data_IF_453082240892
#
_entry.id   IF_453082240892
#
_cell.length_a   1.000
_cell.length_b   1.000
_cell.length_c   1.000
_cell.angle_alpha   90.00
_cell.angle_beta   90.00
_cell.angle_gamma   90.00
#
_symmetry.space_group_name_H-M   'P 1'
#
loop_
_entity.id
_entity.type
_entity.pdbx_description
1 polymer ?
#
# COMPACT_ATOMS: atom_id res chain seq x y z
N UNK A 1 -9.49 12.07 4.37
CA UNK A 1 -8.93 10.73 4.70
C UNK A 1 -9.04 9.64 4.32
N UNK A 2 -7.91 8.56 4.37
CA UNK A 2 -7.68 7.43 3.65
C UNK A 2 -9.00 7.12 3.04
N UNK A 3 -9.90 6.79 3.85
CA UNK A 3 -11.28 6.13 3.32
C UNK A 3 -11.96 6.57 2.24
N UNK A 4 -11.68 8.26 2.28
CA UNK A 4 -12.04 8.45 0.94
C UNK A 4 -11.31 8.68 -0.26
N UNK A 5 -10.40 8.34 -0.25
CA UNK A 5 -8.97 7.69 -1.47
C UNK A 5 -9.85 6.11 -2.02
N UNK A 6 -9.77 5.62 -1.05
CA UNK A 6 -10.52 4.36 -1.30
C UNK A 6 -11.80 4.00 -1.80
N UNK A 7 -12.45 4.94 -1.25
CA UNK A 7 -13.99 5.07 -1.54
C UNK A 7 -14.28 5.34 -3.33
N UNK A 8 -12.92 6.31 -2.86
CA UNK A 8 -13.11 6.87 -4.48
C UNK A 8 -12.14 6.32 -5.60
N UNK A 9 -11.33 4.83 -5.32
CA UNK A 9 -10.76 4.38 -5.90
C UNK A 9 -11.74 3.30 -6.51
N UNK A 10 -12.45 2.77 -5.53
CA UNK A 10 -13.38 1.10 -5.99
C UNK A 10 -14.54 2.15 -6.75
N UNK A 11 -15.12 3.36 -6.50
CA UNK A 11 -16.09 3.43 -7.47
C UNK A 11 -15.45 3.95 -8.37
N UNK A 12 -14.36 4.49 -8.75
CA UNK A 12 -14.15 4.78 -10.02
C UNK A 12 -13.59 3.44 -10.78
N UNK A 13 -13.15 2.83 -10.30
CA UNK A 13 -12.43 1.39 -11.25
C UNK A 13 -14.08 0.74 -11.86
N UNK A 14 -15.17 0.30 -10.84
CA UNK A 14 -16.75 0.37 -11.05
C UNK A 14 -17.03 1.06 -12.31
N UNK A 15 -17.01 2.30 -12.50
CA UNK A 15 -17.26 3.03 -13.30
C UNK A 15 -16.75 3.19 -14.70
N UNK A 16 -15.67 2.71 -14.06
CA UNK A 16 -14.27 2.65 -15.70
C UNK A 16 -14.63 1.43 -16.18
N UNK A 17 -14.93 0.43 -15.46
CA UNK A 17 -15.00 -0.74 -15.65
C UNK A 17 -12.84 -1.70 -15.48
N UNK A 18 -12.60 -0.94 -14.72
CA UNK A 18 -11.58 -1.24 -14.31
C UNK A 18 -10.83 -2.72 -13.77
N UNK A 19 -9.88 -3.86 -13.83
CA UNK A 19 -9.83 -4.56 -13.45
C UNK A 19 -9.14 -4.61 -12.16
N UNK A 20 -8.22 -3.66 -11.95
CA UNK A 20 -7.13 -3.51 -11.21
C UNK A 20 -6.97 -2.43 -10.40
N UNK A 21 -6.51 -1.74 -9.17
CA UNK A 21 -6.38 -0.58 -8.87
C UNK A 21 -4.99 -0.61 -7.89
N UNK A 22 -4.45 0.31 -7.82
CA UNK A 22 -3.25 0.27 -7.68
C UNK A 22 -2.72 1.11 -6.59
N UNK A 23 -2.09 0.43 -5.49
CA UNK A 23 -2.07 1.01 -4.29
C UNK A 23 -0.83 1.18 -3.80
N UNK A 24 -0.24 2.11 -3.64
CA UNK A 24 0.94 2.52 -2.47
C UNK A 24 0.77 2.69 -1.45
N UNK A 25 2.20 1.88 -0.75
CA UNK A 25 2.25 2.22 0.87
C UNK A 25 3.84 2.34 0.69
N UNK A 26 3.95 3.43 1.98
CA UNK A 26 5.04 3.70 2.46
C UNK A 26 5.17 3.04 3.64
N UNK A 27 6.73 2.97 3.62
CA UNK A 27 6.58 1.43 5.27
C UNK A 27 7.18 2.21 6.44
N UNK A 28 8.78 3.41 6.38
CA UNK A 28 8.43 3.41 8.16
C UNK A 28 7.90 4.23 8.06
N UNK A 29 6.92 4.56 9.65
CA UNK A 29 6.28 5.14 10.34
C UNK A 29 4.72 5.43 9.33
N UNK A 30 4.78 4.12 8.40
CA UNK A 30 3.17 3.83 7.80
C UNK A 30 3.25 2.32 7.73
N UNK A 31 3.43 1.11 8.01
CA UNK A 31 3.58 0.77 7.96
C UNK A 31 4.11 -0.14 9.13
N UNK A 32 5.35 0.21 9.72
CA UNK A 32 6.75 -0.17 10.69
C UNK A 32 6.74 1.54 11.36
N UNK A 33 6.92 0.97 12.46
CA UNK A 33 8.10 2.13 13.29
C UNK A 33 9.09 2.48 12.77
N UNK A 34 9.74 3.86 13.05
CA UNK A 34 10.96 4.20 12.26
C UNK A 34 12.24 3.56 13.35
N UNK A 35 13.44 3.01 13.07
CA UNK A 35 14.33 2.39 14.21
C UNK A 35 15.56 3.52 13.68
N UNK A 36 14.97 5.10 14.26
CA UNK A 36 16.35 6.12 14.16
C UNK A 36 17.11 5.74 15.29
N UNK A 37 16.34 5.17 16.55
CA UNK A 37 17.44 4.94 17.44
C UNK A 37 17.98 3.93 17.82
N UNK A 38 19.15 3.75 18.40
CA UNK A 38 20.40 2.51 18.54
C UNK A 38 19.50 1.42 19.48
N UNK A 39 19.40 0.69 18.89
CA UNK A 39 18.75 -1.22 19.41
C UNK A 39 16.99 -1.04 19.71
N UNK A 40 16.41 -0.56 18.75
CA UNK A 40 15.04 -0.42 19.17
C UNK A 40 14.45 -1.44 17.74
N UNK A 41 13.31 -2.74 18.70
CA UNK A 41 13.11 -3.43 17.28
C UNK A 41 11.67 -2.75 16.60
N UNK A 42 12.08 -2.99 15.54
CA UNK A 42 10.72 -2.01 14.55
C UNK A 42 9.71 -3.26 14.77
N UNK A 43 8.90 -2.32 14.81
CA UNK A 43 7.16 -3.17 14.91
C UNK A 43 6.52 -2.49 13.82
N UNK A 44 5.23 -3.62 13.77
CA UNK A 44 4.52 -2.74 12.76
C UNK A 44 3.17 -2.68 13.70
N UNK A 45 2.77 -1.10 12.82
CA UNK A 45 1.15 -1.10 13.36
C UNK A 45 0.23 -1.83 13.40
N UNK A 46 -1.02 -1.64 14.60
CA UNK A 46 -1.53 -2.60 14.72
C UNK A 46 -2.79 -2.12 13.42
N UNK A 47 -2.79 -3.28 13.08
CA UNK A 47 -3.95 -3.62 11.49
C UNK A 47 -3.05 -3.54 10.55
N UNK A 48 -2.30 -3.37 10.83
CA UNK A 48 -1.10 -2.95 9.46
C UNK A 48 -1.05 -4.76 8.52
N UNK A 49 -0.62 -5.14 9.40
CA UNK A 49 -0.31 -6.45 8.54
C UNK A 49 -1.56 -7.18 8.17
N UNK A 50 -2.62 -7.09 9.32
CA UNK A 50 -3.90 -7.64 8.61
C UNK A 50 -4.44 -7.13 7.34
N UNK A 51 -4.47 -5.87 7.52
CA UNK A 51 -4.82 -5.50 6.38
C UNK A 51 -4.29 -5.39 4.92
N UNK A 52 -3.08 -5.86 4.71
CA UNK A 52 -1.80 -6.06 3.84
C UNK A 52 -2.02 -7.24 3.43
N UNK A 53 -2.37 -8.20 4.47
CA UNK A 53 -2.73 -9.86 4.02
C UNK A 53 -3.96 -9.97 2.82
N UNK A 54 -5.08 -8.75 3.79
CA UNK A 54 -6.27 -8.82 2.68
C UNK A 54 -5.81 -8.74 1.41
N UNK A 55 -5.39 -7.18 1.22
CA UNK A 55 -5.33 -6.90 0.19
C UNK A 55 -4.31 -7.73 -0.72
N UNK A 56 -3.09 -8.38 -0.39
CA UNK A 56 -2.24 -9.05 -0.89
C UNK A 56 -2.72 -10.22 -1.64
N UNK A 57 -4.16 -10.51 -0.94
CA UNK A 57 -4.94 -12.01 -1.77
C UNK A 57 -6.10 -12.09 -2.66
N UNK A 58 -6.20 -9.96 -2.78
CA UNK A 58 -6.84 -9.93 -4.13
C UNK A 58 -6.39 -9.88 -5.15
N UNK A 59 -7.06 -10.35 -6.19
CA UNK A 59 -6.32 -10.33 -7.45
C UNK A 59 -6.70 -8.70 -8.37
N UNK A 60 -7.85 -7.81 -7.42
CA UNK A 60 -8.37 -6.65 -8.02
C UNK A 60 -7.31 -5.68 -7.95
N UNK A 61 -6.33 -6.07 -6.70
CA UNK A 61 -5.32 -4.77 -6.27
C UNK A 61 -3.92 -5.22 -6.25
N UNK A 62 -3.79 -4.21 -6.77
CA UNK A 62 -2.13 -4.62 -6.55
C UNK A 62 -1.28 -3.64 -6.02
N UNK A 63 -0.25 -4.01 -4.99
CA UNK A 63 0.66 -3.68 -3.98
C UNK A 63 1.90 -3.09 -4.26
N UNK A 64 1.99 -2.26 -4.22
CA UNK A 64 3.29 -1.36 -4.57
C UNK A 64 3.89 -0.71 -3.20
N UNK A 65 5.10 -1.33 -3.13
CA UNK A 65 5.89 -0.64 -1.87
C UNK A 65 6.70 0.60 -2.27
N UNK A 66 6.78 1.79 -1.41
CA UNK A 66 7.03 2.95 -1.83
C UNK A 66 7.46 3.42 -0.77
N UNK A 67 9.46 3.35 -1.32
CA UNK A 67 10.00 3.40 0.16
C UNK A 67 11.51 4.24 -0.39
N UNK A 68 12.17 4.72 0.65
CA UNK A 68 13.85 5.65 -0.05
C UNK A 68 14.66 4.81 0.75
N UNK A 69 14.22 3.20 1.73
CA UNK A 69 15.17 2.13 2.09
C UNK A 69 16.33 2.02 0.81
N UNK A 70 17.27 1.68 1.32
CA UNK A 70 18.24 0.45 0.45
C UNK A 70 17.71 -0.32 -0.22
N UNK A 71 18.22 -1.07 -0.82
CA UNK A 71 18.13 -2.66 -1.78
C UNK A 71 18.57 -3.68 -1.21
N UNK A 72 19.15 -3.24 -0.03
CA UNK A 72 19.53 -4.45 0.64
C UNK A 72 18.77 -4.81 1.51
N UNK A 73 18.02 -3.36 2.51
CA UNK A 73 17.06 -3.27 3.17
C UNK A 73 15.82 -3.90 2.59
N UNK A 74 15.39 -3.38 1.49
CA UNK A 74 14.12 -3.63 0.87
C UNK A 74 14.16 -5.35 0.78
N UNK A 75 15.44 -6.29 0.62
CA UNK A 75 15.39 -7.21 0.30
C UNK A 75 14.54 -8.19 1.40
N UNK A 76 15.27 -7.61 2.73
CA UNK A 76 14.69 -7.91 3.97
C UNK A 76 13.63 -8.12 4.48
N UNK A 77 12.69 -7.14 4.11
CA UNK A 77 11.61 -6.66 4.59
C UNK A 77 10.72 -7.16 3.36
N UNK A 78 11.09 -7.77 2.40
CA UNK A 78 9.93 -8.61 1.30
C UNK A 78 10.07 -10.17 1.84
N UNK A 79 11.12 -10.56 2.06
CA UNK A 79 11.15 -12.03 2.46
C UNK A 79 10.46 -11.70 3.69
N UNK A 80 10.65 -10.83 4.58
CA UNK A 80 9.55 -11.21 5.95
C UNK A 80 7.97 -10.72 5.82
N UNK A 81 7.84 -10.00 4.95
CA UNK A 81 6.29 -10.15 4.37
C UNK A 81 5.60 -11.04 3.50
N UNK A 82 6.71 -11.80 2.94
CA UNK A 82 6.92 -13.24 2.32
C UNK A 82 6.42 -13.57 2.95
N UNK A 83 6.97 -14.36 3.93
CA UNK A 83 7.45 -15.47 5.45
C UNK A 83 5.40 -15.29 6.02
N UNK A 84 4.78 -13.69 5.85
CA UNK A 84 3.92 -13.67 6.13
C UNK A 84 2.57 -13.80 5.35
N UNK A 85 2.95 -13.94 4.21
CA UNK A 85 1.83 -14.06 3.44
C UNK A 85 1.02 -13.11 2.69
N UNK A 86 2.23 -12.03 2.90
CA UNK A 86 2.31 -10.36 2.22
C UNK A 86 2.99 -10.70 0.79
N UNK A 87 2.63 -10.03 -0.40
CA UNK A 87 3.37 -10.14 -1.24
C UNK A 87 3.14 -8.56 -1.74
N UNK A 88 4.46 -8.01 -2.12
CA UNK A 88 4.43 -6.54 -2.80
C UNK A 88 4.49 -6.84 -4.74
N UNK A 89 3.60 -6.60 -5.12
CA UNK A 89 3.90 -6.80 -6.68
C UNK A 89 5.03 -5.84 -7.52
N UNK A 90 5.33 -4.78 -6.94
CA UNK A 90 6.51 -4.07 -7.24
C UNK A 90 6.68 -3.27 -6.09
N UNK A 91 8.38 -2.37 -6.49
CA UNK A 91 8.56 -1.54 -6.04
C UNK A 91 9.15 -0.54 -6.48
N UNK A 92 8.97 0.44 -5.83
CA UNK A 92 8.88 2.19 -6.59
C UNK A 92 8.38 2.25 -7.80
N UNK A 93 7.80 1.35 -8.26
CA UNK A 93 7.42 1.31 -10.39
C UNK A 93 5.95 0.82 -10.16
N UNK A 94 5.55 1.05 -11.10
CA UNK A 94 3.86 0.76 -11.81
C UNK A 94 4.46 0.44 -13.43
N UNK A 95 4.84 -1.19 -13.61
CA UNK A 95 5.12 -1.33 -15.24
C UNK A 95 3.99 -1.43 -15.53
N UNK A 96 2.61 -1.54 -15.32
CA UNK A 96 1.97 -1.85 -15.67
C UNK A 96 0.59 -1.04 -16.41
N UNK A 97 1.07 -0.17 -15.83
CA UNK A 97 0.64 1.11 -16.18
C UNK A 97 1.49 2.44 -17.35
N UNK A 98 1.28 2.45 -18.80
CA UNK A 98 2.10 2.67 -19.74
C UNK A 98 1.53 4.05 -20.18
N UNK A 99 2.80 5.08 -20.30
CA UNK A 99 2.60 6.46 -20.93
C UNK A 99 1.39 6.27 -22.44
N UNK A 100 0.94 7.14 -22.58
CA UNK A 100 -0.81 7.27 -23.61
C UNK A 100 -0.36 9.40 -23.69
N UNK A 101 -1.29 9.17 -24.38
CA UNK A 101 -1.61 10.53 -25.06
C UNK A 101 -2.22 11.35 -23.67
N UNK A 102 -2.50 10.92 -22.55
CA UNK A 102 -2.95 11.65 -21.30
C UNK A 102 -2.09 11.91 -20.51
N UNK A 103 -1.15 11.06 -20.33
CA UNK A 103 -0.45 10.97 -19.50
C UNK A 103 0.81 9.89 -19.82
N UNK A 104 2.08 10.84 -18.95
CA UNK A 104 3.46 10.04 -18.70
C UNK A 104 3.89 9.91 -17.92
N UNK A 105 4.12 8.64 -17.44
CA UNK A 105 4.55 8.02 -15.90
C UNK A 105 6.36 7.64 -15.86
N UNK A 106 6.73 8.26 -16.72
CA UNK A 106 7.91 8.14 -16.42
C UNK A 106 8.71 8.13 -15.06
N UNK A 107 7.94 10.12 -14.68
CA UNK A 107 8.43 10.36 -13.76
C UNK A 107 7.50 9.96 -12.27
N UNK A 108 6.33 10.14 -12.58
CA UNK A 108 5.28 9.97 -11.22
C UNK A 108 4.47 8.98 -12.15
N UNK A 109 5.10 7.83 -11.50
CA UNK A 109 3.82 6.45 -11.91
C UNK A 109 2.77 6.42 -11.32
N UNK A 110 1.82 5.53 -12.19
CA UNK A 110 0.25 5.88 -11.70
C UNK A 110 -0.38 5.03 -10.13
N UNK A 111 -0.38 5.70 -9.57
CA UNK A 111 -1.60 4.76 -8.44
C UNK A 111 -3.03 5.63 -8.63
N UNK A 112 -3.38 4.37 -7.10
CA UNK A 112 -5.42 5.26 -7.41
C UNK A 112 -5.39 5.57 -5.88
N UNK A 113 -4.60 4.57 -4.66
CA UNK A 113 -4.43 4.85 -3.42
C UNK A 113 -3.08 5.35 -2.70
N UNK A 114 -2.42 5.88 -2.06
CA UNK A 114 -1.37 6.63 -1.60
C UNK A 114 -1.14 6.35 0.42
N UNK A 115 -0.90 5.38 0.82
CA UNK A 115 -0.35 5.25 2.64
C UNK A 115 0.76 5.77 2.68
N UNK A 116 0.74 6.84 3.39
CA UNK A 116 2.56 7.43 3.73
C UNK A 116 1.37 8.68 4.82
N UNK A 117 2.15 8.62 5.92
CA UNK A 117 2.32 9.67 7.01
C UNK A 117 2.56 10.86 6.98
N UNK A 118 3.85 11.50 5.62
CA UNK A 118 3.66 12.21 5.18
C UNK A 118 2.89 12.77 4.21
N UNK A 119 1.61 12.05 3.98
CA UNK A 119 0.62 12.85 3.03
C UNK A 119 -0.77 12.54 4.03
N UNK A 120 -0.87 12.46 5.17
CA UNK A 120 -1.66 12.58 6.03
C UNK A 120 -2.12 11.56 6.43
N UNK A 121 -1.80 10.31 6.44
CA UNK A 121 -1.97 8.92 6.82
C UNK A 121 -1.58 8.80 8.33
N UNK A 122 -2.37 8.32 9.29
CA UNK A 122 -2.17 8.20 10.91
C UNK A 122 -2.04 6.86 11.25
N UNK A 123 -0.72 6.33 11.12
CA UNK A 123 -0.60 4.84 11.59
C UNK A 123 -1.31 4.10 12.73
N UNK A 124 -1.20 5.02 14.02
CA UNK A 124 -1.48 4.44 15.07
C UNK A 124 -3.40 4.46 15.18
N UNK A 125 -3.65 5.08 14.31
CA UNK A 125 -5.25 5.35 14.19
C UNK A 125 -6.34 4.68 13.02
N UNK A 126 -5.66 5.31 11.77
CA UNK A 126 -6.22 5.20 10.49
C UNK A 126 -6.36 3.65 10.00
N UNK A 127 -5.19 3.04 10.49
CA UNK A 127 -5.40 1.56 10.15
C UNK A 127 -6.67 0.81 10.47
N UNK A 128 -7.10 0.30 11.55
CA UNK A 128 -8.03 0.16 11.92
C UNK A 128 -9.47 0.16 11.08
N UNK A 129 -9.43 1.81 10.85
CA UNK A 129 -10.85 2.14 9.82
C UNK A 129 -10.35 1.51 8.49
N UNK A 130 -9.50 1.31 7.93
CA UNK A 130 -9.22 0.19 6.71
C UNK A 130 -9.64 -0.23 7.02
N UNK A 131 -9.05 -1.21 7.62
CA UNK A 131 -9.23 -2.92 8.07
C UNK A 131 -10.92 -3.28 7.96
N UNK A 132 -11.20 -2.84 9.00
CA UNK A 132 -13.21 -2.93 9.01
C UNK A 132 -13.91 -2.65 7.81
N UNK A 133 -13.30 -1.36 6.71
CA UNK A 133 -13.78 -0.90 5.92
C UNK A 133 -13.57 -2.41 4.59
N UNK A 134 -12.26 -2.30 4.43
CA UNK A 134 -12.20 -3.54 4.01
C UNK A 134 -12.72 -4.57 3.90
N UNK A 135 -12.91 -5.07 5.26
CA UNK A 135 -13.62 -6.45 5.72
C UNK A 135 -15.38 -6.39 5.24
N UNK A 136 -15.96 -5.09 5.54
CA UNK A 136 -17.18 -4.86 5.45
C UNK A 136 -17.55 -5.19 3.49
N UNK A 137 -16.35 -4.41 2.75
CA UNK A 137 -16.88 -4.24 1.51
C UNK A 137 -16.49 -5.56 1.00
N UNK A 138 -15.61 -6.03 0.96
CA UNK A 138 -15.24 -7.79 0.62
C UNK A 138 -16.30 -8.83 0.99
N UNK A 139 -16.92 -8.41 2.15
CA UNK A 139 -17.63 -9.57 2.98
C UNK A 139 -18.89 -9.50 2.13
N UNK A 140 -19.15 -8.58 1.31
CA UNK A 140 -20.65 -8.30 0.81
C UNK A 140 -20.65 -9.50 -0.38
#
# INVERSE_FOLDING_TARGET
MIIDAIEAAFTRAKKQGWEKTYWLFDLHDTVITSNYGVGEVEEYFPFALETLKILSDREDIVLILFTSSHDEKIKVYMEKFKNLGINFNYINENPEATNSSYANFDVKFYFNVLFDDKAGFHPMKDWEPVYQYLIEYYGK
#
